data_IF_300714046788
#
_entry.id   IF_300714046788
#
_cell.length_a   1.000
_cell.length_b   1.000
_cell.length_c   1.000
_cell.angle_alpha   90.00
_cell.angle_beta   90.00
_cell.angle_gamma   90.00
#
_symmetry.space_group_name_H-M   'P 1'
#
loop_
_entity.id
_entity.type
_entity.pdbx_description
1 polymer ?
#
# COMPACT_ATOMS: atom_id res chain seq x y z
N UNK A 1 -10.64 15.12 0.11
CA UNK A 1 -9.57 14.30 1.07
C UNK A 1 -10.66 13.07 1.25
N UNK A 2 -11.82 12.91 1.64
CA UNK A 2 -12.21 11.84 1.92
C UNK A 2 -11.64 10.23 1.17
N UNK A 3 -11.36 10.24 0.00
CA UNK A 3 -11.03 9.36 -0.65
C UNK A 3 -9.69 8.92 0.03
N UNK A 4 -8.76 9.61 0.57
CA UNK A 4 -7.28 8.98 1.36
C UNK A 4 -8.19 8.65 3.22
N UNK A 5 -8.97 9.19 3.46
CA UNK A 5 -9.54 9.19 5.02
C UNK A 5 -10.02 7.64 4.40
N UNK A 6 -10.66 7.26 3.06
CA UNK A 6 -11.29 6.22 3.21
C UNK A 6 -10.28 4.82 3.05
N UNK A 7 -9.18 5.33 2.61
CA UNK A 7 -7.85 4.58 2.07
C UNK A 7 -7.09 3.98 3.49
N UNK A 8 -7.31 5.19 4.43
CA UNK A 8 -6.33 5.25 5.71
C UNK A 8 -7.33 4.12 6.80
N UNK A 9 -8.67 3.91 6.83
CA UNK A 9 -9.72 3.52 7.36
C UNK A 9 -9.35 1.92 6.82
N UNK A 10 -9.48 1.26 5.21
CA UNK A 10 -9.26 0.14 5.04
C UNK A 10 -7.80 -0.38 5.67
N UNK A 11 -6.53 0.19 5.22
CA UNK A 11 -5.26 0.04 6.07
C UNK A 11 -5.28 0.19 7.17
N UNK A 12 -6.02 0.61 8.01
CA UNK A 12 -5.82 0.34 9.94
C UNK A 12 -6.60 -1.35 9.91
N UNK A 13 -7.31 -1.53 8.90
CA UNK A 13 -8.47 -3.03 9.49
C UNK A 13 -7.65 -3.83 8.92
N UNK A 14 -5.85 -3.66 8.70
CA UNK A 14 -5.37 -4.80 9.06
C UNK A 14 -5.01 -5.28 10.18
N UNK A 15 -4.90 -4.43 10.74
CA UNK A 15 -4.78 -5.21 12.56
C UNK A 15 -5.69 -5.82 13.13
N UNK A 16 -7.19 -5.62 12.73
CA UNK A 16 -8.55 -6.38 12.90
C UNK A 16 -8.20 -7.77 12.28
N UNK A 17 -7.28 -7.95 11.32
CA UNK A 17 -7.57 -9.06 10.63
C UNK A 17 -5.77 -9.78 11.11
N UNK A 18 -6.33 -11.12 11.88
CA UNK A 18 -4.79 -11.70 12.56
C UNK A 18 -4.35 -12.46 11.31
N UNK A 19 -3.17 -12.18 10.67
CA UNK A 19 -2.29 -12.89 9.04
C UNK A 19 -2.78 -14.66 9.09
N UNK A 20 -3.19 -15.17 8.12
CA UNK A 20 -2.89 -14.49 6.69
C UNK A 20 -4.29 -13.50 6.52
N UNK A 21 -3.86 -12.25 5.69
CA UNK A 21 -4.71 -11.52 5.20
C UNK A 21 -5.87 -12.02 4.52
N UNK A 22 -7.26 -12.31 3.86
CA UNK A 22 -8.05 -12.43 3.04
C UNK A 22 -7.16 -11.60 1.51
N UNK A 23 -7.59 -12.44 0.92
CA UNK A 23 -7.37 -11.87 -0.56
C UNK A 23 -8.45 -10.63 -1.09
N UNK A 24 -9.37 -10.96 -0.50
CA UNK A 24 -10.86 -9.65 -0.49
C UNK A 24 -10.27 -8.51 -0.13
N UNK A 25 -9.61 -8.65 1.64
CA UNK A 25 -9.66 -7.20 1.94
C UNK A 25 -8.11 -6.83 1.19
N UNK A 26 -7.22 -7.31 0.93
CA UNK A 26 -6.64 -6.49 -0.26
C UNK A 26 -6.68 -6.13 -1.34
N UNK A 27 -8.04 -6.76 -1.71
CA UNK A 27 -8.23 -6.23 -2.77
C UNK A 27 -9.11 -5.02 -3.12
N UNK A 28 -9.69 -5.21 -1.20
CA UNK A 28 -10.42 -3.61 -1.07
C UNK A 28 -9.60 -2.81 -0.54
N UNK A 29 -8.69 -2.46 -0.19
CA UNK A 29 -7.37 -1.75 0.20
C UNK A 29 -7.09 -1.34 -1.20
N UNK A 30 -6.36 -2.09 -2.07
CA UNK A 30 -6.31 -1.70 -3.63
C UNK A 30 -7.25 -1.16 -4.40
N UNK A 31 -8.55 -1.05 -4.38
CA UNK A 31 -9.57 -0.78 -5.15
C UNK A 31 -9.40 0.90 -4.34
N UNK A 32 -9.40 1.02 -2.86
CA UNK A 32 -9.45 1.98 -2.64
C UNK A 32 -8.40 2.93 -2.79
N UNK A 33 -7.33 2.27 -2.74
CA UNK A 33 -5.75 3.13 -2.96
C UNK A 33 -5.70 3.72 -4.38
N UNK A 34 -6.57 2.89 -5.17
CA UNK A 34 -6.89 3.38 -7.28
C UNK A 34 -7.73 4.25 -7.04
N UNK A 35 -8.92 4.63 -6.43
CA UNK A 35 -9.56 5.56 -5.73
C UNK A 35 -9.51 6.87 -5.43
N UNK A 36 -8.34 7.05 -5.04
CA UNK A 36 -7.30 7.98 -4.25
C UNK A 36 -5.93 8.24 -4.91
N UNK A 37 -5.92 7.58 -6.11
CA UNK A 37 -5.01 7.76 -7.31
C UNK A 37 -4.41 9.82 -7.43
N UNK A 38 -5.69 10.06 -8.08
CA UNK A 38 -5.00 11.94 -7.50
C UNK A 38 -4.31 12.16 -6.46
N UNK A 39 -4.30 11.82 -4.92
CA UNK A 39 -3.57 11.86 -3.84
C UNK A 39 -2.77 11.01 -3.47
N UNK A 40 -1.87 10.15 -4.55
CA UNK A 40 -1.12 9.17 -4.26
C UNK A 40 -0.01 9.20 -3.42
N UNK A 41 0.72 10.84 -3.37
CA UNK A 41 1.94 10.81 -2.58
C UNK A 41 0.87 10.78 -1.16
N UNK A 42 -0.14 10.86 -1.04
CA UNK A 42 -0.64 10.34 0.56
C UNK A 42 -0.97 9.20 1.06
N UNK A 43 -1.49 8.44 -0.04
CA UNK A 43 -1.48 7.00 0.00
C UNK A 43 -0.22 6.20 -0.12
N UNK A 44 1.21 6.80 -0.84
CA UNK A 44 2.28 6.15 -0.29
C UNK A 44 2.68 6.92 0.86
N UNK A 45 2.80 8.24 1.54
CA UNK A 45 3.19 8.34 2.90
C UNK A 45 1.83 7.26 4.05
N UNK A 46 0.95 6.99 3.76
CA UNK A 46 0.49 6.51 4.55
C UNK A 46 0.52 5.22 4.84
N UNK A 47 0.85 4.14 4.03
CA UNK A 47 1.36 2.73 3.94
C UNK A 47 3.12 3.19 4.02
N UNK A 48 3.60 3.54 3.55
CA UNK A 48 5.16 4.11 4.90
C UNK A 48 4.91 4.14 6.41
N UNK A 49 4.46 5.28 6.89
CA UNK A 49 4.03 4.84 8.46
C UNK A 49 3.41 3.99 8.87
N UNK A 50 2.39 3.03 7.92
CA UNK A 50 1.90 2.15 8.52
C UNK A 50 2.81 0.74 8.52
N UNK A 51 3.79 0.58 7.49
CA UNK A 51 5.41 -0.23 7.51
C UNK A 51 6.25 0.25 8.51
N UNK A 52 6.26 1.36 9.26
CA UNK A 52 7.43 2.14 9.67
C UNK A 52 6.29 2.01 11.57
N UNK A 53 5.43 1.59 11.38
CA UNK A 53 5.08 1.96 13.12
C UNK A 53 4.20 0.18 13.54
N UNK A 54 4.05 -0.54 12.07
CA UNK A 54 3.39 -1.80 12.36
C UNK A 54 4.36 -3.08 13.14
N UNK A 55 4.06 -4.07 14.17
CA UNK A 55 4.93 -5.13 14.51
C UNK A 55 4.96 -5.87 13.35
N UNK A 56 5.85 -7.03 13.60
CA UNK A 56 6.52 -7.80 12.52
C UNK A 56 5.96 -8.43 11.83
N UNK A 57 4.62 -9.01 12.25
CA UNK A 57 3.62 -10.10 11.64
C UNK A 57 2.77 -9.33 10.28
N UNK A 58 2.92 -7.80 10.42
CA UNK A 58 2.10 -7.26 9.69
C UNK A 58 3.13 -6.09 8.39
N UNK A 59 4.35 -6.73 8.89
CA UNK A 59 5.34 -6.27 7.43
C UNK A 59 5.26 -6.83 6.59
N UNK A 60 4.87 -8.08 6.11
CA UNK A 60 4.66 -8.86 5.15
C UNK A 60 3.46 -8.81 4.51
N UNK A 61 2.31 -8.47 5.27
CA UNK A 61 0.86 -7.87 4.69
C UNK A 61 1.27 -6.08 4.01
N UNK A 62 1.91 -5.69 4.53
CA UNK A 62 2.10 -4.06 4.27
C UNK A 62 2.88 -4.41 3.15
N UNK A 63 3.78 -4.84 2.94
CA UNK A 63 4.60 -5.26 1.59
C UNK A 63 3.57 -5.71 0.46
N UNK A 64 2.58 -6.81 1.01
CA UNK A 64 2.05 -7.26 -0.21
C UNK A 64 0.88 -5.98 -0.70
N UNK A 65 0.52 -5.20 -0.37
CA UNK A 65 -0.15 -3.76 0.05
C UNK A 65 0.13 -2.96 -1.37
N UNK A 66 1.37 -3.21 -1.05
CA UNK A 66 1.97 -1.82 -1.89
C UNK A 66 2.44 -3.00 -3.22
N UNK A 67 2.37 -4.09 -3.31
CA UNK A 67 2.54 -4.89 -4.45
C UNK A 67 1.59 -4.81 -5.36
N UNK A 68 0.38 -5.37 -4.62
CA UNK A 68 -1.05 -5.25 -5.18
C UNK A 68 -1.37 -4.06 -5.83
N UNK A 69 -0.85 -2.67 -5.16
CA UNK A 69 -1.74 -1.64 -5.65
C UNK A 69 -0.15 -0.95 -6.86
N UNK A 70 0.80 -1.64 -6.94
CA UNK A 70 1.73 -0.97 -7.77
C UNK A 70 1.18 -2.05 -9.42
N UNK A 71 0.59 -3.13 -8.76
CA UNK A 71 0.56 -4.31 -9.76
C UNK A 71 -0.66 -3.80 -10.80
N UNK A 72 -2.02 -3.03 -9.49
CA UNK A 72 -3.18 -2.96 -10.38
C UNK A 72 -3.20 -1.35 -10.54
N UNK A 73 -2.20 -0.73 -10.05
CA UNK A 73 -1.59 0.83 -10.85
C UNK A 73 -1.50 0.70 -12.52
N UNK A 74 -0.47 -0.16 -12.43
CA UNK A 74 0.28 -0.49 -13.58
C UNK A 74 -0.65 -1.04 -14.98
N UNK A 75 -1.74 -2.22 -14.50
CA UNK A 75 -2.92 -2.55 -15.40
C UNK A 75 -3.96 -1.68 -15.40
N UNK A 76 -4.13 -0.80 -14.95
CA UNK A 76 -5.26 0.24 -15.56
C UNK A 76 -4.73 1.32 -16.00
N UNK A 77 -3.38 1.66 -15.89
CA UNK A 77 -2.68 3.07 -16.59
C UNK A 77 -1.26 3.12 -17.18
N UNK A 78 -0.90 1.88 -17.36
CA UNK A 78 -0.49 1.41 -18.08
C UNK A 78 1.26 2.02 -17.57
N UNK A 79 2.17 1.08 -17.99
CA UNK A 79 3.65 1.27 -17.23
C UNK A 79 3.94 2.81 -17.67
N UNK A 80 4.16 3.65 -18.31
CA UNK A 80 4.59 4.83 -18.44
C UNK A 80 3.60 5.65 -17.65
N UNK A 81 2.71 5.90 -17.37
CA UNK A 81 1.72 6.73 -16.35
C UNK A 81 2.01 6.14 -14.89
N UNK A 82 2.52 5.14 -14.30
CA UNK A 82 2.74 4.95 -12.86
C UNK A 82 3.30 5.64 -12.23
N UNK A 83 2.43 6.48 -10.94
CA UNK A 83 2.89 7.28 -10.06
C UNK A 83 3.37 6.35 -8.63
N UNK A 84 3.25 5.26 -8.79
CA UNK A 84 3.45 4.46 -7.94
C UNK A 84 5.05 3.79 -7.35
N UNK A 85 4.66 3.11 -8.88
CA UNK A 85 6.18 2.45 -8.80
C UNK A 85 7.85 2.75 -8.64
N UNK A 86 7.92 4.18 -9.49
CA UNK A 86 8.73 5.39 -9.33
C UNK A 86 9.46 5.66 -7.58
N UNK A 87 8.70 5.35 -6.83
CA UNK A 87 8.54 6.06 -5.26
C UNK A 87 8.54 4.72 -4.25
N UNK A 88 7.91 3.94 -4.79
CA UNK A 88 8.23 2.34 -3.64
C UNK A 88 9.39 1.84 -4.09
N UNK A 89 10.15 1.94 -5.56
CA UNK A 89 11.77 1.46 -5.73
C UNK A 89 12.45 2.11 -4.73
N UNK A 90 12.63 3.74 -4.84
CA UNK A 90 13.61 3.86 -3.85
C UNK A 90 13.43 3.73 -2.37
N UNK A 91 12.25 3.65 -1.94
CA UNK A 91 11.97 3.62 -0.29
C UNK A 91 12.31 2.38 0.20
N UNK A 92 11.96 1.07 -0.89
CA UNK A 92 11.75 -0.23 -0.58
C UNK A 92 13.13 -0.91 -0.74
N UNK A 93 13.89 -0.87 -1.37
CA UNK A 93 14.80 -1.36 -2.48
C UNK A 93 16.21 -1.23 -1.01
N UNK A 94 16.39 0.21 -0.67
CA UNK A 94 16.99 0.18 -0.28
C UNK A 94 16.66 0.37 1.78
N UNK A 95 15.34 0.44 2.09
CA UNK A 95 15.34 0.24 2.97
C UNK A 95 14.84 -0.61 3.95
N UNK A 96 14.18 -1.90 2.95
CA UNK A 96 13.94 -2.99 3.80
C UNK A 96 15.03 -3.89 3.71
N UNK A 97 16.16 -3.46 2.67
CA UNK A 97 17.81 -4.12 2.79
C UNK A 97 18.16 -4.14 4.17
N UNK A 98 17.98 -3.27 4.97
CA UNK A 98 18.38 -2.91 6.34
C UNK A 98 17.79 -3.25 7.98
N UNK A 99 16.92 -3.77 7.17
CA UNK A 99 15.84 -4.55 8.98
C UNK A 99 15.31 -5.78 8.63
N UNK A 100 15.68 -6.35 7.49
CA UNK A 100 15.89 -7.80 7.55
C UNK A 100 17.27 -8.37 7.36
#
# INVERSE_FOLDING_TARGET
MDTVRIFNQELSGLYEAKPPISKAKMASITRSAMKAIKFYKHVVQSVEKFISKCKSEYKIPGLYVIDSIVRQSRHQFGTEKDVFAPRYTFTYTYRLRIKF
#
